data_IF_976594013394
#
_entry.id   IF_976594013394
#
_cell.length_a   1.000
_cell.length_b   1.000
_cell.length_c   1.000
_cell.angle_alpha   90.00
_cell.angle_beta   90.00
_cell.angle_gamma   90.00
#
_symmetry.space_group_name_H-M   'P 1'
#
loop_
_entity.id
_entity.type
_entity.pdbx_description
1 polymer ?
#
# COMPACT_ATOMS: atom_id res chain seq x y z
N UNK A 1 -6.25 9.64 11.24
CA UNK A 1 -5.64 8.69 12.26
C UNK A 1 -4.46 8.13 11.57
N UNK A 2 -3.18 8.23 12.35
CA UNK A 2 -1.86 8.13 11.61
C UNK A 2 -1.76 6.13 12.18
N UNK A 3 -2.03 5.20 11.29
CA UNK A 3 -2.30 3.90 11.63
C UNK A 3 -0.76 3.52 11.62
N UNK A 4 0.34 2.87 12.07
CA UNK A 4 1.61 2.73 11.48
C UNK A 4 2.01 0.74 11.66
N UNK A 5 1.30 0.52 12.70
CA UNK A 5 1.38 -1.09 12.40
C UNK A 5 0.59 -1.89 11.91
N UNK A 6 0.67 -2.48 10.74
CA UNK A 6 0.06 -3.07 10.05
C UNK A 6 -0.83 -4.51 10.65
N UNK A 7 0.05 -4.27 12.04
CA UNK A 7 -0.91 -5.91 12.76
C UNK A 7 -2.17 -5.51 13.46
N UNK A 8 -2.18 -4.21 13.86
CA UNK A 8 -2.96 -3.58 14.74
C UNK A 8 -3.83 -3.06 13.30
N UNK A 9 -4.11 -2.57 12.00
CA UNK A 9 -5.56 -2.51 11.52
C UNK A 9 -6.38 -2.86 11.64
N UNK A 10 -7.19 -2.35 11.50
CA UNK A 10 -8.60 -2.72 11.27
C UNK A 10 -9.71 -1.86 10.13
N UNK A 11 -9.74 -2.65 9.28
CA UNK A 11 -10.65 -2.17 8.17
C UNK A 11 -11.90 -1.07 8.74
N UNK A 12 -11.71 0.06 8.04
CA UNK A 12 -12.32 0.87 8.12
C UNK A 12 -14.00 0.69 7.73
N UNK A 13 -15.09 1.51 8.45
CA UNK A 13 -16.22 1.37 8.77
C UNK A 13 -16.79 2.53 7.85
N UNK A 14 -16.76 2.18 6.47
CA UNK A 14 -16.94 3.02 5.19
C UNK A 14 -18.67 3.38 5.47
N UNK A 15 -19.40 4.19 4.66
CA UNK A 15 -20.90 4.26 4.53
C UNK A 15 -20.93 2.80 3.84
N UNK A 16 -22.42 2.02 4.04
CA UNK A 16 -22.93 1.09 3.58
C UNK A 16 -23.13 0.67 1.71
N UNK A 17 -23.35 2.11 1.27
CA UNK A 17 -23.55 2.35 0.27
C UNK A 17 -22.17 2.27 -1.24
N UNK A 18 -21.09 2.30 -0.51
CA UNK A 18 -19.64 2.03 -0.80
C UNK A 18 -18.96 0.49 -0.91
N UNK A 19 -18.43 0.81 -2.35
CA UNK A 19 -18.08 -1.44 -2.46
C UNK A 19 -17.64 -1.55 -1.18
N UNK A 20 -17.57 -3.02 -0.98
CA UNK A 20 -16.63 -3.97 0.22
C UNK A 20 -15.31 -3.88 -0.42
N UNK A 21 -14.71 -2.93 1.22
CA UNK A 21 -13.50 -3.01 0.56
C UNK A 21 -12.53 -3.63 1.31
N UNK A 22 -13.14 -4.60 2.03
CA UNK A 22 -12.19 -5.74 2.84
C UNK A 22 -10.94 -6.63 2.34
N UNK A 23 -11.44 -7.26 0.96
CA UNK A 23 -9.96 -8.18 0.30
C UNK A 23 -9.12 -6.42 0.12
N UNK A 24 -9.38 -5.60 -0.80
CA UNK A 24 -8.63 -4.28 -1.06
C UNK A 24 -7.70 -4.06 0.61
N UNK A 25 -8.47 -4.10 1.89
CA UNK A 25 -7.93 -3.54 2.91
C UNK A 25 -6.58 -4.70 3.28
N UNK A 26 -7.21 -5.95 3.49
CA UNK A 26 -6.58 -7.25 3.74
C UNK A 26 -5.29 -7.33 2.91
N UNK A 27 -5.21 -6.53 1.65
CA UNK A 27 -4.21 -6.80 0.82
C UNK A 27 -3.21 -6.21 0.97
N UNK A 28 -3.58 -4.72 1.28
CA UNK A 28 -2.59 -3.75 1.67
C UNK A 28 -2.03 -3.83 2.72
N UNK A 29 -2.65 -4.70 4.01
CA UNK A 29 -2.34 -5.06 5.89
C UNK A 29 -1.34 -6.24 5.03
N UNK A 30 -1.30 -7.00 4.21
CA UNK A 30 -0.26 -8.24 3.97
C UNK A 30 1.00 -7.55 3.34
N UNK A 31 1.02 -6.96 2.51
CA UNK A 31 1.70 -6.37 1.54
C UNK A 31 2.73 -5.23 3.03
N UNK A 32 1.96 -5.04 3.44
CA UNK A 32 2.86 -3.66 4.12
C UNK A 32 3.88 -4.56 4.88
N UNK A 33 3.29 -5.62 5.83
CA UNK A 33 4.05 -7.07 6.86
C UNK A 33 4.98 -7.11 6.05
N UNK A 34 4.87 -7.80 4.43
CA UNK A 34 5.83 -8.31 3.79
C UNK A 34 6.88 -7.07 3.33
N UNK A 35 6.73 -5.76 3.25
CA UNK A 35 7.89 -4.45 2.88
C UNK A 35 8.29 -4.62 4.55
N UNK A 36 8.06 -4.49 5.79
CA UNK A 36 8.22 -4.06 6.84
C UNK A 36 9.31 -5.42 7.65
N UNK A 37 9.04 -6.68 6.52
CA UNK A 37 10.13 -8.08 6.59
C UNK A 37 11.48 -8.04 5.82
N UNK A 38 11.03 -7.18 4.72
CA UNK A 38 12.13 -7.03 3.62
C UNK A 38 12.97 -6.25 3.45
N UNK A 39 12.43 -4.77 4.06
CA UNK A 39 13.20 -3.84 3.58
C UNK A 39 13.39 -3.34 5.01
N UNK A 40 14.89 -3.13 5.44
CA UNK A 40 15.33 -2.61 6.87
C UNK A 40 15.05 -1.00 6.72
N UNK A 41 14.36 -0.34 8.05
CA UNK A 41 14.51 0.98 8.12
C UNK A 41 13.17 1.60 7.38
N UNK A 42 11.96 0.93 6.60
CA UNK A 42 11.20 1.34 6.16
C UNK A 42 10.17 1.76 7.56
N UNK A 43 9.48 2.59 6.96
CA UNK A 43 7.55 2.50 7.94
C UNK A 43 6.64 2.63 6.88
N UNK A 44 5.43 1.46 7.12
CA UNK A 44 4.22 1.98 6.53
C UNK A 44 3.22 2.41 7.19
N UNK A 45 2.37 3.52 6.50
CA UNK A 45 1.56 4.18 7.55
C UNK A 45 0.23 4.42 6.24
N UNK A 46 -1.02 3.46 7.09
CA UNK A 46 -2.31 3.25 6.50
C UNK A 46 -3.27 4.35 6.74
N UNK A 47 -3.12 5.09 4.95
CA UNK A 47 -4.10 6.80 5.18
C UNK A 47 -5.45 6.32 4.87
N UNK A 48 -6.38 7.02 5.11
CA UNK A 48 -7.67 6.72 5.01
C UNK A 48 -8.17 8.30 4.38
N UNK A 49 -7.30 9.21 3.73
CA UNK A 49 -6.97 10.31 2.80
C UNK A 49 -8.63 11.30 2.84
N UNK A 50 -9.45 9.83 2.42
CA UNK A 50 -10.85 10.47 1.69
C UNK A 50 -11.80 8.99 2.31
N UNK A 51 -13.19 9.63 2.31
CA UNK A 51 -13.75 8.51 2.82
C UNK A 51 -13.89 7.50 1.06
N UNK A 52 -14.16 6.23 1.28
CA UNK A 52 -13.92 5.20 0.56
C UNK A 52 -12.41 5.03 -0.20
N UNK A 53 -11.68 6.09 0.27
CA UNK A 53 -10.58 5.82 -0.51
C UNK A 53 -9.49 5.40 0.29
N UNK A 54 -8.45 4.55 0.21
CA UNK A 54 -7.13 4.27 1.07
C UNK A 54 -5.86 3.48 0.43
N UNK A 55 -4.78 4.43 0.82
CA UNK A 55 -3.24 3.79 0.67
C UNK A 55 -3.00 3.60 1.53
N UNK A 56 -1.66 2.96 1.35
CA UNK A 56 -0.56 2.93 2.84
C UNK A 56 0.75 3.94 1.92
N UNK A 57 1.40 4.54 2.63
CA UNK A 57 2.16 5.19 2.01
C UNK A 57 3.56 4.36 2.91
N UNK A 58 4.04 4.50 1.78
CA UNK A 58 6.08 3.64 2.38
C UNK A 58 6.60 5.12 2.84
N UNK A 59 7.54 4.64 3.43
CA UNK A 59 8.70 5.80 3.97
C UNK A 59 10.05 4.89 3.97
N UNK A 60 11.21 5.73 4.04
CA UNK A 60 12.27 5.43 4.75
C UNK A 60 13.19 6.62 4.90
N UNK A 61 13.57 6.27 6.65
CA UNK A 61 14.42 7.87 7.12
C UNK A 61 13.40 8.72 6.71
N UNK A 62 12.31 9.00 7.27
CA UNK A 62 11.26 9.83 7.43
C UNK A 62 11.46 10.35 5.67
N UNK A 63 11.53 10.30 4.82
CA UNK A 63 11.38 10.19 3.75
C UNK A 63 9.92 9.69 2.45
N UNK A 64 9.28 9.88 2.09
CA UNK A 64 8.31 9.37 1.37
C UNK A 64 8.43 8.71 0.04
N UNK A 65 8.58 7.68 -0.31
CA UNK A 65 9.32 6.68 -1.83
C UNK A 65 7.87 6.30 -2.38
N UNK A 66 6.74 5.75 -1.89
CA UNK A 66 6.16 5.02 -2.76
C UNK A 66 4.54 5.30 -1.83
N UNK A 67 3.91 5.19 -2.60
CA UNK A 67 2.35 4.69 -2.24
C UNK A 67 1.82 3.34 -2.78
N UNK A 68 1.43 2.87 -1.86
CA UNK A 68 0.57 1.42 -2.10
C UNK A 68 -0.86 1.41 -2.09
N UNK A 69 -1.95 1.07 -3.33
CA UNK A 69 -3.06 0.74 -3.63
C UNK A 69 -3.14 -0.58 -3.84
N UNK A 70 -4.29 -1.08 -3.39
CA UNK A 70 -5.13 -2.14 -3.81
C UNK A 70 -6.33 -2.58 -4.54
N UNK A 71 -6.59 -2.94 -5.57
CA UNK A 71 -8.51 -2.34 -6.42
C UNK A 71 -8.43 -4.19 -6.56
N UNK A 72 -9.64 -4.73 -6.58
CA UNK A 72 -10.11 -5.46 -6.90
C UNK A 72 -11.25 -5.00 -8.54
N UNK A 73 -10.18 -5.62 -9.40
CA UNK A 73 -11.10 -5.72 -10.96
C UNK A 73 -11.43 -6.99 -10.78
N UNK A 74 -12.68 -6.73 -11.96
CA UNK A 74 -13.43 -7.97 -12.17
C UNK A 74 -13.09 -9.42 -11.41
N UNK A 75 -13.50 -9.17 -10.27
CA UNK A 75 -12.86 -10.32 -9.45
C UNK A 75 -11.35 -10.57 -9.15
N UNK A 76 -10.06 -10.19 -9.75
CA UNK A 76 -8.95 -10.08 -9.28
C UNK A 76 -8.26 -9.17 -8.31
N UNK A 77 -7.41 -9.62 -8.01
CA UNK A 77 -6.77 -8.62 -6.67
C UNK A 77 -5.74 -7.98 -7.63
N UNK A 78 -5.68 -6.62 -7.74
CA UNK A 78 -4.53 -6.38 -8.30
C UNK A 78 -3.84 -5.25 -7.03
N UNK A 79 -2.32 -5.13 -6.90
CA UNK A 79 -1.82 -3.92 -6.52
C UNK A 79 -1.73 -2.87 -7.32
N UNK A 80 -0.95 -1.93 -6.95
CA UNK A 80 -0.64 -0.88 -7.31
C UNK A 80 0.66 0.16 -6.47
N UNK A 81 1.68 0.07 -7.03
CA UNK A 81 2.57 1.04 -6.00
C UNK A 81 3.06 2.24 -7.48
N UNK A 82 2.80 3.23 -6.71
CA UNK A 82 2.74 4.65 -7.30
C UNK A 82 4.40 5.26 -6.40
N UNK A 83 5.03 5.73 -7.53
CA UNK A 83 6.74 6.21 -7.30
C UNK A 83 6.35 7.54 -7.35
N UNK A 84 6.62 8.52 -6.82
CA UNK A 84 6.27 9.67 -6.92
C UNK A 84 7.19 9.86 -7.76
N UNK A 85 7.43 11.98 -8.12
CA UNK A 85 7.87 12.50 -9.02
C UNK A 85 9.08 12.58 -8.72
N UNK A 86 10.31 13.07 -9.66
CA UNK A 86 11.41 13.31 -9.07
C UNK A 86 12.57 12.38 -8.28
N UNK A 87 11.94 11.01 -8.20
CA UNK A 87 13.05 9.39 -7.89
C UNK A 87 13.05 8.77 -9.01
N UNK A 88 14.23 8.00 -8.45
CA UNK A 88 14.95 7.03 -9.64
C UNK A 88 13.81 6.53 -10.08
N UNK A 89 13.19 5.99 -10.11
CA UNK A 89 12.11 4.74 -10.71
C UNK A 89 10.76 5.25 -10.85
N UNK A 90 10.33 6.83 -11.07
CA UNK A 90 9.40 6.99 -10.78
C UNK A 90 8.29 6.50 -11.66
N UNK A 91 6.97 6.65 -11.39
CA UNK A 91 5.98 5.41 -12.39
C UNK A 91 4.50 5.06 -11.22
N UNK A 92 4.09 4.42 -12.05
CA UNK A 92 3.05 3.49 -11.47
C UNK A 92 3.08 1.58 -12.21
N UNK A 93 3.35 1.01 -11.23
CA UNK A 93 3.44 -0.06 -11.18
C UNK A 93 2.25 -1.56 -10.58
N UNK A 94 1.93 -1.71 -11.80
CA UNK A 94 0.79 -2.50 -11.32
C UNK A 94 1.54 -4.31 -11.35
N UNK A 95 0.94 -5.09 -10.06
CA UNK A 95 1.07 -6.22 -10.13
C UNK A 95 0.50 -7.16 -8.91
N UNK A 96 0.53 -8.27 -9.26
CA UNK A 96 -0.60 -9.20 -8.27
C UNK A 96 0.20 -10.39 -7.72
N UNK A 97 1.23 -10.27 -7.91
CA UNK A 97 2.84 -10.91 -7.02
C UNK A 97 3.32 -10.03 -5.82
N UNK A 98 3.13 -10.34 -4.49
CA UNK A 98 3.79 -9.55 -3.37
C UNK A 98 5.40 -9.40 -3.83
N UNK A 99 6.25 -10.39 -4.33
CA UNK A 99 7.54 -10.48 -4.50
C UNK A 99 8.05 -9.77 -5.04
N UNK A 100 6.81 -9.51 -6.44
CA UNK A 100 7.26 -8.39 -7.72
C UNK A 100 7.17 -6.51 -7.19
N UNK A 101 6.37 -6.66 -6.09
CA UNK A 101 6.00 -5.59 -5.86
C UNK A 101 7.53 -4.81 -4.83
N UNK A 102 7.84 -6.12 -4.23
CA UNK A 102 9.22 -5.57 -3.16
C UNK A 102 9.97 -5.44 -4.25
N UNK A 103 10.21 -6.22 -5.35
CA UNK A 103 11.32 -6.43 -5.91
C UNK A 103 11.63 -4.83 -6.52
N UNK A 104 10.10 -4.22 -7.30
CA UNK A 104 10.39 -2.83 -8.05
C UNK A 104 10.64 -1.66 -6.60
N UNK A 105 10.19 -1.85 -4.91
CA UNK A 105 10.13 -1.05 -4.21
C UNK A 105 11.47 -1.65 -3.74
N UNK A 106 12.48 -2.19 -3.67
CA UNK A 106 14.12 -2.22 -3.60
C UNK A 106 15.03 -1.54 -4.96
N UNK A 107 14.67 -1.29 -5.94
CA UNK A 107 15.04 -0.03 -7.15
C UNK A 107 14.56 1.21 -6.61
N UNK A 108 13.61 1.30 -5.95
CA UNK A 108 13.00 2.97 -5.69
C UNK A 108 13.71 3.19 -4.60
N UNK A 109 14.20 2.49 -3.54
CA UNK A 109 14.77 2.76 -2.26
C UNK A 109 16.33 3.34 -1.94
#
# INVERSE_FOLDING_TARGET
MVHSDPNTWTAPNWHKDWKDITSEFDAMKVFSIAILKSIDKTTVELDLFEEGYMKVDVSRAGEKYAELYANTRETELEYVLYVPFGKVEEGEYHFRDISKGIEILHRCL
#
